data_IF_849611432508
#
_entry.id   IF_849611432508
#
_cell.length_a   1.000
_cell.length_b   1.000
_cell.length_c   1.000
_cell.angle_alpha   90.00
_cell.angle_beta   90.00
_cell.angle_gamma   90.00
#
_symmetry.space_group_name_H-M   'P 1'
#
loop_
_entity.id
_entity.type
_entity.pdbx_description
1 polymer ?
#
# COMPACT_ATOMS: atom_id res chain seq x y z
N UNK A 1 32.30 8.71 -5.25
CA UNK A 1 33.91 7.99 -5.22
C UNK A 1 34.10 6.76 -4.27
N UNK A 2 34.18 7.28 -2.88
CA UNK A 2 34.50 5.98 -1.42
C UNK A 2 32.97 5.16 -1.65
N UNK A 3 32.25 5.13 -1.66
CA UNK A 3 31.09 4.11 -1.76
C UNK A 3 31.23 3.59 -3.36
N UNK A 4 31.58 3.74 -4.24
CA UNK A 4 31.75 3.25 -5.33
C UNK A 4 33.19 2.15 -5.48
N UNK A 5 34.30 2.88 -4.76
CA UNK A 5 35.19 2.44 -4.62
C UNK A 5 34.96 1.17 -3.18
N UNK A 6 34.32 0.98 -2.58
CA UNK A 6 34.01 0.14 -1.89
C UNK A 6 32.78 -0.84 -2.29
N UNK A 7 32.17 -0.41 -3.45
CA UNK A 7 31.36 -1.42 -4.67
C UNK A 7 32.01 -1.96 -4.86
N UNK A 8 33.32 -1.58 -5.49
CA UNK A 8 34.36 -2.57 -6.38
C UNK A 8 35.37 -3.60 -4.97
N UNK A 9 35.84 -3.17 -4.26
CA UNK A 9 36.27 -3.93 -2.87
C UNK A 9 35.58 -4.89 -2.79
N UNK A 10 34.47 -4.94 -1.77
CA UNK A 10 33.29 -5.82 -1.29
C UNK A 10 32.71 -6.97 -2.92
N UNK A 11 32.90 -6.78 -4.20
CA UNK A 11 32.04 -7.07 -5.08
C UNK A 11 30.86 -6.48 -5.00
N UNK A 12 30.24 -5.58 -4.71
CA UNK A 12 29.00 -4.53 -4.48
C UNK A 12 28.78 -4.07 -5.36
N UNK A 13 27.32 -4.21 -6.14
CA UNK A 13 26.81 -3.16 -7.03
C UNK A 13 26.44 -2.17 -6.33
N UNK A 14 26.54 -0.79 -7.13
CA UNK A 14 26.28 0.31 -6.51
C UNK A 14 25.24 1.04 -7.68
N UNK A 15 24.12 1.45 -6.89
CA UNK A 15 23.15 2.47 -8.08
C UNK A 15 22.87 3.90 -7.06
N UNK A 16 23.78 4.35 -8.18
CA UNK A 16 23.79 5.79 -7.30
C UNK A 16 22.19 6.81 -7.78
N UNK A 17 21.70 7.36 -6.68
CA UNK A 17 20.53 8.27 -6.87
C UNK A 17 20.11 9.28 -6.45
N UNK A 18 19.57 10.48 -7.36
CA UNK A 18 19.25 11.65 -6.44
C UNK A 18 17.91 11.55 -5.72
N UNK A 19 18.27 11.29 -4.42
CA UNK A 19 16.77 11.44 -3.62
C UNK A 19 16.39 12.65 -3.86
N UNK A 20 16.93 13.96 -3.51
CA UNK A 20 16.47 15.15 -4.06
C UNK A 20 17.29 15.62 -5.12
N UNK A 21 16.62 15.85 -6.30
CA UNK A 21 17.27 16.49 -7.70
C UNK A 21 17.03 17.69 -7.82
N UNK A 22 17.86 18.41 -8.81
CA UNK A 22 17.61 19.87 -9.15
C UNK A 22 16.02 20.45 -9.73
N UNK A 23 15.14 20.97 -8.66
CA UNK A 23 13.72 20.84 -9.21
C UNK A 23 12.50 19.47 -8.37
N UNK A 24 13.52 18.97 -7.96
CA UNK A 24 12.12 17.75 -7.19
C UNK A 24 13.07 17.26 -6.27
N UNK A 25 11.70 16.67 -5.26
CA UNK A 25 12.18 15.81 -3.85
C UNK A 25 10.56 15.23 -3.11
N UNK A 26 10.60 14.22 -2.60
CA UNK A 26 9.59 13.90 -1.97
C UNK A 26 10.04 14.23 -0.46
N UNK A 27 11.30 14.57 -0.21
CA UNK A 27 10.66 15.05 1.38
C UNK A 27 10.91 16.64 1.38
N UNK A 28 10.71 17.47 2.63
CA UNK A 28 10.44 18.42 3.08
C UNK A 28 11.39 19.03 3.55
N UNK A 29 11.75 20.46 2.81
CA UNK A 29 10.44 21.31 2.25
C UNK A 29 10.43 21.06 0.44
N UNK A 30 9.89 21.39 -0.38
CA UNK A 30 9.83 21.39 -1.43
C UNK A 30 11.11 22.29 -1.98
N UNK A 31 11.32 20.96 -3.41
CA UNK A 31 11.96 22.40 -4.17
C UNK A 31 11.46 24.08 -4.80
N UNK A 32 12.72 24.87 -4.87
CA UNK A 32 11.83 26.32 -4.89
C UNK A 32 11.67 26.40 -7.06
N UNK A 33 11.50 25.38 -7.48
CA UNK A 33 11.52 25.21 -8.90
C UNK A 33 11.23 23.77 -9.05
N UNK A 34 10.28 23.80 -9.93
CA UNK A 34 9.79 22.09 -10.50
C UNK A 34 9.92 21.73 -11.80
N UNK A 35 10.84 20.79 -11.84
CA UNK A 35 11.74 19.69 -12.83
C UNK A 35 10.55 19.42 -13.65
N UNK A 36 9.53 19.48 -13.83
CA UNK A 36 8.29 18.85 -14.19
C UNK A 36 7.93 20.33 -15.15
N UNK A 37 7.97 21.05 -14.88
CA UNK A 37 7.90 22.45 -15.76
C UNK A 37 8.56 23.75 -15.92
N UNK A 38 9.76 23.50 -15.27
CA UNK A 38 10.76 24.84 -15.60
C UNK A 38 11.45 24.21 -16.32
N UNK A 39 11.83 24.57 -17.45
CA UNK A 39 12.97 24.15 -18.43
C UNK A 39 14.30 24.19 -18.45
N UNK A 40 14.56 25.50 -16.94
CA UNK A 40 15.94 25.74 -15.98
C UNK A 40 16.09 24.86 -14.81
N UNK A 41 15.29 24.53 -14.48
CA UNK A 41 15.03 22.86 -13.42
C UNK A 41 15.82 21.66 -14.44
N UNK A 42 15.24 21.61 -15.56
CA UNK A 42 15.42 20.67 -16.09
C UNK A 42 16.75 20.83 -16.60
N UNK A 43 16.96 21.45 -17.61
CA UNK A 43 18.44 22.35 -17.70
C UNK A 43 19.79 21.58 -16.36
N UNK A 44 19.35 22.24 -15.69
CA UNK A 44 20.50 22.29 -14.86
C UNK A 44 20.87 20.39 -14.07
N UNK A 45 19.42 19.85 -13.89
CA UNK A 45 19.29 18.33 -13.38
C UNK A 45 19.70 17.72 -14.68
N UNK A 46 19.55 17.72 -15.91
CA UNK A 46 20.87 17.28 -17.01
C UNK A 46 22.03 17.69 -16.89
N UNK A 47 22.92 19.29 -16.45
CA UNK A 47 24.10 19.26 -16.03
C UNK A 47 24.65 18.43 -14.87
N UNK A 48 23.71 17.92 -13.95
CA UNK A 48 24.22 17.33 -12.66
C UNK A 48 24.44 15.96 -13.20
N UNK A 49 23.43 15.51 -14.06
CA UNK A 49 23.48 13.80 -14.41
C UNK A 49 24.89 13.36 -15.26
N UNK A 50 25.10 14.69 -16.30
CA UNK A 50 26.20 14.36 -17.34
C UNK A 50 27.42 14.76 -16.76
N UNK A 51 27.57 15.55 -14.93
CA UNK A 51 28.73 15.30 -14.98
C UNK A 51 29.09 14.19 -13.80
N UNK A 52 27.93 13.08 -13.28
CA UNK A 52 28.22 12.42 -13.10
C UNK A 52 28.80 11.49 -13.81
N UNK A 53 28.17 11.20 -14.77
CA UNK A 53 28.13 10.17 -16.23
C UNK A 53 30.12 10.66 -16.68
N UNK A 54 30.62 11.67 -16.43
CA UNK A 54 31.53 11.86 -17.02
C UNK A 54 32.71 11.69 -15.59
N UNK A 55 32.12 11.58 -14.58
CA UNK A 55 33.15 11.41 -13.36
C UNK A 55 33.51 9.87 -13.29
N UNK A 56 32.04 9.46 -14.09
CA UNK A 56 32.28 7.53 -13.54
C UNK A 56 32.48 6.88 -14.89
N UNK A 57 32.87 7.71 -15.72
CA UNK A 57 32.71 7.06 -17.47
C UNK A 57 33.74 5.85 -17.27
N UNK A 58 33.21 4.84 -17.69
CA UNK A 58 34.38 3.47 -17.99
C UNK A 58 34.13 3.01 -16.61
N UNK A 59 33.56 2.76 -15.87
CA UNK A 59 33.29 2.07 -14.50
C UNK A 59 32.03 0.92 -15.38
N UNK A 60 31.95 -0.28 -15.59
CA UNK A 60 30.99 -0.82 -16.11
C UNK A 60 29.72 -0.89 -15.17
N UNK A 61 28.45 -1.30 -15.69
CA UNK A 61 27.41 -1.53 -15.44
C UNK A 61 27.05 -2.57 -14.40
N UNK A 62 27.45 -3.48 -14.18
CA UNK A 62 27.82 -4.62 -13.42
C UNK A 62 28.47 -3.70 -12.23
N UNK A 63 28.85 -2.95 -11.57
CA UNK A 63 29.84 -2.36 -10.81
C UNK A 63 28.55 -1.20 -10.34
N UNK A 64 28.62 -0.61 -11.58
CA UNK A 64 27.61 0.83 -10.88
C UNK A 64 26.09 1.18 -12.01
N UNK A 65 25.62 1.88 -11.52
CA UNK A 65 24.54 1.85 -12.38
C UNK A 65 23.65 3.71 -11.60
N UNK A 66 22.95 3.91 -12.33
CA UNK A 66 22.38 5.43 -11.86
C UNK A 66 20.62 5.32 -11.89
N UNK A 67 20.07 5.28 -10.49
CA UNK A 67 18.35 5.53 -10.56
C UNK A 67 18.60 7.45 -10.53
N UNK A 68 17.47 7.58 -11.98
CA UNK A 68 17.49 8.98 -12.12
C UNK A 68 17.09 10.24 -10.90
N UNK A 69 16.20 9.51 -10.41
CA UNK A 69 16.02 10.90 -9.21
C UNK A 69 14.81 9.73 -8.80
N UNK A 70 14.39 9.77 -7.23
CA UNK A 70 13.63 9.50 -6.53
C UNK A 70 12.25 9.80 -6.41
N UNK A 71 11.05 8.81 -6.62
CA UNK A 71 9.99 8.34 -6.09
C UNK A 71 9.39 9.55 -6.81
N UNK A 72 8.81 9.69 -8.37
CA UNK A 72 7.90 10.65 -9.05
C UNK A 72 6.57 10.31 -8.30
N UNK A 73 5.91 11.29 -7.46
CA UNK A 73 4.51 11.43 -7.02
C UNK A 73 3.50 11.81 -7.89
N UNK A 74 2.54 12.30 -7.85
CA UNK A 74 1.26 12.73 -8.74
C UNK A 74 1.71 13.90 -9.97
N UNK A 75 2.25 13.14 -10.82
CA UNK A 75 3.32 14.00 -11.84
C UNK A 75 2.31 13.17 -13.25
N UNK A 76 1.82 13.58 -13.98
CA UNK A 76 1.53 13.54 -15.58
C UNK A 76 2.65 12.47 -16.26
N UNK A 77 2.18 11.38 -16.95
CA UNK A 77 2.80 10.51 -17.54
C UNK A 77 3.67 11.03 -18.34
N UNK A 78 3.47 11.50 -19.59
CA UNK A 78 3.90 12.60 -20.08
C UNK A 78 5.02 13.53 -19.96
N UNK A 79 4.78 14.24 -19.06
CA UNK A 79 5.64 15.13 -17.71
C UNK A 79 7.06 14.49 -17.48
N UNK A 80 6.20 13.09 -16.88
CA UNK A 80 7.86 12.23 -16.60
C UNK A 80 8.65 11.64 -17.93
N UNK A 81 7.64 11.35 -18.73
CA UNK A 81 8.79 10.82 -20.08
C UNK A 81 9.52 12.20 -20.79
N UNK A 82 9.28 13.37 -20.58
CA UNK A 82 9.86 14.56 -21.03
C UNK A 82 11.34 14.59 -20.70
N UNK A 83 10.86 14.60 -18.98
CA UNK A 83 12.46 14.33 -18.08
C UNK A 83 13.30 13.59 -18.06
N UNK A 84 12.51 12.61 -18.03
CA UNK A 84 13.46 10.89 -17.77
C UNK A 84 14.10 10.73 -19.09
N UNK A 85 13.12 10.69 -20.25
CA UNK A 85 14.16 10.92 -21.35
C UNK A 85 15.17 12.06 -21.83
N UNK A 86 15.18 13.09 -21.58
CA UNK A 86 16.01 14.36 -21.16
C UNK A 86 17.48 14.01 -20.80
N UNK A 87 17.17 13.15 -19.08
CA UNK A 87 18.13 12.82 -18.10
C UNK A 87 19.10 11.69 -18.84
N UNK A 88 18.26 10.74 -19.40
CA UNK A 88 18.75 9.48 -20.16
C UNK A 88 19.56 9.81 -21.25
N UNK A 89 19.52 10.94 -21.96
CA UNK A 89 19.89 11.08 -23.40
C UNK A 89 21.21 12.01 -22.96
N UNK A 90 20.72 12.98 -21.50
CA UNK A 90 22.69 13.58 -21.01
C UNK A 90 23.20 12.97 -20.38
N UNK A 91 23.00 11.85 -20.24
CA UNK A 91 24.04 10.46 -19.76
C UNK A 91 24.24 9.79 -20.52
N UNK A 92 23.71 9.13 -21.66
CA UNK A 92 24.35 8.56 -22.72
C UNK A 92 25.28 9.38 -23.47
N UNK A 93 25.05 10.91 -23.59
CA UNK A 93 25.66 11.41 -24.87
C UNK A 93 27.35 11.14 -24.26
N UNK A 94 27.35 11.12 -22.96
CA UNK A 94 28.63 11.00 -22.17
C UNK A 94 29.42 9.35 -22.38
N UNK A 95 28.36 8.77 -21.61
CA UNK A 95 28.42 7.06 -21.44
C UNK A 95 27.55 6.71 -22.09
N UNK A 96 27.59 5.86 -23.29
CA UNK A 96 26.70 5.37 -23.99
C UNK A 96 26.21 3.78 -23.49
N UNK A 97 26.92 3.50 -22.45
CA UNK A 97 26.57 1.79 -22.07
C UNK A 97 26.29 2.12 -20.31
N UNK A 98 26.29 3.55 -20.05
CA UNK A 98 25.88 3.29 -18.44
C UNK A 98 24.41 2.39 -18.62
N UNK A 99 23.96 1.62 -17.67
CA UNK A 99 22.65 1.15 -17.38
C UNK A 99 22.08 2.07 -16.28
N UNK A 100 20.49 2.38 -16.59
CA UNK A 100 20.21 3.59 -15.90
C UNK A 100 18.87 2.70 -15.71
N UNK A 101 17.99 3.07 -14.50
CA UNK A 101 17.20 3.33 -13.61
C UNK A 101 16.14 4.21 -13.52
N UNK A 102 14.67 3.90 -13.70
CA UNK A 102 13.79 5.36 -13.26
C UNK A 102 12.59 4.64 -12.14
N UNK A 103 12.71 5.11 -11.35
CA UNK A 103 11.56 4.87 -10.47
C UNK A 103 10.03 4.96 -11.09
N UNK A 104 9.13 4.06 -10.59
CA UNK A 104 7.66 4.10 -11.31
C UNK A 104 6.86 5.22 -10.46
N UNK A 105 6.24 5.77 -11.26
CA UNK A 105 4.98 6.98 -10.98
C UNK A 105 4.21 6.51 -9.65
N UNK A 106 3.95 7.48 -9.36
CA UNK A 106 3.04 7.16 -7.81
C UNK A 106 4.15 6.67 -6.76
N UNK A 107 4.91 7.42 -6.47
CA UNK A 107 6.01 6.95 -5.65
C UNK A 107 6.85 5.06 -5.68
N UNK A 108 6.73 5.30 -7.22
CA UNK A 108 7.39 3.69 -7.44
C UNK A 108 5.68 2.55 -7.51
N UNK A 109 4.45 3.20 -7.57
CA UNK A 109 3.92 2.38 -7.50
C UNK A 109 2.89 1.76 -8.59
N UNK A 110 3.48 1.99 -9.36
CA UNK A 110 3.23 1.75 -11.13
C UNK A 110 3.89 2.13 -11.84
N UNK A 111 4.04 1.42 -13.34
CA UNK A 111 5.40 1.35 -13.94
C UNK A 111 5.24 2.23 -15.11
N UNK A 112 6.43 3.42 -15.60
CA UNK A 112 5.78 4.25 -16.51
C UNK A 112 6.56 4.00 -17.50
N UNK A 113 4.78 3.61 -18.87
CA UNK A 113 5.17 3.17 -19.66
C UNK A 113 5.83 3.44 -20.91
N UNK A 114 5.49 4.59 -20.93
CA UNK A 114 6.44 5.57 -22.11
C UNK A 114 7.71 5.37 -22.00
N UNK A 115 8.18 5.53 -20.70
CA UNK A 115 9.58 5.15 -20.48
C UNK A 115 10.43 3.75 -21.23
N UNK A 116 9.44 2.45 -21.79
CA UNK A 116 9.92 1.44 -21.90
C UNK A 116 11.07 1.45 -23.43
N UNK A 117 10.53 2.15 -24.06
CA UNK A 117 11.10 2.47 -25.19
C UNK A 117 12.61 2.63 -25.26
N UNK A 118 13.06 3.63 -24.04
CA UNK A 118 14.33 4.12 -23.52
C UNK A 118 15.12 3.01 -23.20
N UNK A 119 14.83 1.93 -23.29
CA UNK A 119 15.87 0.84 -22.87
C UNK A 119 16.59 0.96 -21.52
N UNK A 120 16.03 1.42 -20.50
CA UNK A 120 16.04 1.58 -19.20
C UNK A 120 15.53 0.63 -18.09
N UNK A 121 15.63 0.15 -16.72
CA UNK A 121 15.11 -0.54 -16.25
C UNK A 121 13.96 0.42 -15.28
N UNK A 122 13.67 -0.31 -14.14
CA UNK A 122 12.77 0.53 -13.71
C UNK A 122 12.14 0.25 -12.11
N UNK A 123 12.28 0.98 -11.47
CA UNK A 123 12.37 0.34 -10.05
C UNK A 123 10.67 0.68 -9.27
N UNK A 124 10.50 -0.13 -8.87
CA UNK A 124 8.79 -0.68 -7.77
C UNK A 124 9.27 -0.25 -6.83
N UNK A 125 8.58 0.03 -5.62
CA UNK A 125 8.37 0.19 -4.02
C UNK A 125 7.97 -0.93 -3.50
N UNK A 126 7.65 -1.55 -2.17
CA UNK A 126 7.16 -2.57 -1.27
C UNK A 126 6.97 -2.15 -0.01
N UNK A 127 6.79 -0.88 -0.06
CA UNK A 127 5.83 -0.58 1.30
C UNK A 127 4.64 -0.56 1.06
N UNK A 128 3.77 -1.31 0.35
CA UNK A 128 2.56 -1.69 0.36
C UNK A 128 2.02 -2.86 1.68
N UNK A 129 1.05 -2.59 2.35
CA UNK A 129 0.36 -1.23 2.88
C UNK A 129 1.11 -0.29 3.76
N UNK A 130 1.01 0.92 3.67
CA UNK A 130 1.63 1.89 4.37
C UNK A 130 1.32 1.48 5.85
N UNK A 131 -0.28 1.22 5.97
CA UNK A 131 -0.82 0.74 7.59
C UNK A 131 0.61 -0.18 8.15
N UNK A 132 1.35 -1.51 7.28
CA UNK A 132 2.70 -2.12 8.26
C UNK A 132 4.10 -1.05 7.89
N UNK A 133 4.10 -0.87 6.74
CA UNK A 133 5.73 -0.27 6.77
C UNK A 133 5.71 1.22 6.88
N UNK A 134 4.63 1.84 8.02
CA UNK A 134 5.00 3.15 7.97
C UNK A 134 3.82 3.63 9.45
N UNK A 135 3.39 2.57 10.04
CA UNK A 135 2.56 2.32 10.76
C UNK A 135 3.49 3.65 12.28
N UNK A 136 3.30 4.90 12.98
CA UNK A 136 3.20 5.73 13.69
C UNK A 136 4.69 6.72 12.87
N UNK A 137 4.57 6.39 11.73
CA UNK A 137 5.63 7.33 10.33
C UNK A 137 4.92 8.90 10.71
N UNK A 138 6.24 9.82 11.44
CA UNK A 138 5.23 11.25 11.48
C UNK A 138 5.25 12.29 10.08
N UNK A 139 5.99 11.46 9.25
CA UNK A 139 6.37 12.29 7.53
C UNK A 139 5.47 11.61 6.72
N UNK A 140 4.53 10.98 7.13
CA UNK A 140 3.54 10.49 5.80
C UNK A 140 2.24 10.61 6.24
N UNK A 141 1.21 11.37 7.44
CA UNK A 141 0.63 11.21 8.37
C UNK A 141 0.40 9.99 8.44
N UNK A 142 0.40 9.83 10.08
CA UNK A 142 0.29 8.52 10.92
C UNK A 142 -0.77 7.78 10.39
N UNK A 143 -1.27 6.38 9.62
CA UNK A 143 -2.08 5.50 9.82
C UNK A 143 -3.02 5.68 10.92
N UNK A 144 -4.33 5.91 10.90
CA UNK A 144 -4.79 6.10 12.22
C UNK A 144 -5.79 4.58 12.50
N UNK A 145 -5.20 3.67 12.27
CA UNK A 145 -5.54 2.40 12.40
C UNK A 145 -4.21 1.36 12.82
N UNK A 146 -4.69 0.44 13.63
CA UNK A 146 -3.34 -0.52 14.15
C UNK A 146 -2.71 -1.49 12.94
N UNK A 147 -1.12 -1.50 12.53
CA UNK A 147 -1.13 -2.55 11.67
C UNK A 147 -1.78 -3.96 11.87
N UNK A 148 -2.45 -4.31 10.70
CA UNK A 148 -2.98 -5.93 10.82
C UNK A 148 -2.22 -6.50 9.72
N UNK A 149 -1.45 -7.68 9.70
CA UNK A 149 -0.85 -8.24 8.51
C UNK A 149 -1.60 -9.88 8.43
N UNK A 150 -2.28 -10.54 7.33
CA UNK A 150 -2.57 -9.66 6.13
C UNK A 150 -3.94 -8.84 6.38
N UNK A 151 -4.12 -7.94 5.99
CA UNK A 151 -5.57 -7.13 5.76
C UNK A 151 -6.65 -8.18 6.00
N UNK A 152 -7.56 -7.77 6.47
CA UNK A 152 -8.93 -8.72 6.42
C UNK A 152 -9.93 -8.52 4.89
N UNK A 153 -9.82 -9.86 4.31
CA UNK A 153 -10.43 -9.09 2.81
C UNK A 153 -12.05 -9.29 2.76
N UNK A 154 -12.63 -8.74 3.84
CA UNK A 154 -14.01 -8.20 3.66
C UNK A 154 -14.15 -7.07 2.49
N UNK A 155 -15.58 -7.89 1.64
CA UNK A 155 -15.53 -7.46 0.48
C UNK A 155 -17.30 -7.19 0.42
N UNK A 156 -17.31 -5.80 -0.29
CA UNK A 156 -18.40 -4.18 -0.50
C UNK A 156 -18.54 -4.46 -1.89
N UNK A 157 -19.99 -4.57 -2.67
CA UNK A 157 -21.13 -4.06 -1.28
C UNK A 157 -21.77 -5.20 -0.77
N UNK A 158 -22.61 -5.41 0.11
CA UNK A 158 -23.86 -5.84 0.38
C UNK A 158 -24.55 -6.37 -0.50
N UNK A 159 -25.16 -7.39 -0.60
CA UNK A 159 -26.46 -7.66 -1.80
C UNK A 159 -27.92 -7.91 -1.37
N UNK A 160 -28.51 -7.10 -1.95
CA UNK A 160 -30.32 -7.42 -1.79
C UNK A 160 -30.84 -8.90 -2.27
N UNK A 161 -32.08 -8.81 -1.74
CA UNK A 161 -32.18 -10.59 -1.92
C UNK A 161 -32.51 -10.67 -3.68
N UNK A 162 -32.93 -9.70 -4.69
CA UNK A 162 -32.87 -9.69 -6.34
C UNK A 162 -31.81 -10.01 -6.56
N UNK A 163 -30.05 -10.64 -5.89
CA UNK A 163 -29.13 -10.49 -6.52
C UNK A 163 -28.39 -11.66 -6.16
N UNK A 164 -29.48 -13.14 -5.51
CA UNK A 164 -29.28 -14.20 -5.09
C UNK A 164 -28.52 -14.63 -5.82
N UNK A 165 -27.30 -15.69 -5.99
CA UNK A 165 -26.79 -16.11 -4.10
C UNK A 165 -25.65 -14.65 -3.27
N UNK A 166 -25.82 -14.16 -3.94
CA UNK A 166 -24.99 -12.46 -3.69
C UNK A 166 -25.26 -12.34 -2.35
N UNK A 167 -26.41 -12.02 -2.38
CA UNK A 167 -27.20 -11.84 -0.92
C UNK A 167 -26.98 -12.26 0.58
N UNK A 168 -25.95 -13.35 0.61
CA UNK A 168 -25.27 -13.65 2.08
C UNK A 168 -24.95 -12.48 2.70
N UNK A 169 -25.12 -12.54 4.40
CA UNK A 169 -25.02 -11.51 5.18
C UNK A 169 -23.44 -11.89 5.37
N UNK A 170 -22.47 -10.70 5.65
CA UNK A 170 -21.50 -10.66 5.88
C UNK A 170 -21.71 -10.89 7.83
N UNK A 171 -21.10 -12.19 7.68
CA UNK A 171 -21.36 -13.02 9.66
C UNK A 171 -19.96 -12.58 10.52
N UNK A 172 -20.33 -12.51 11.81
CA UNK A 172 -18.95 -12.19 12.54
C UNK A 172 -19.35 -12.77 14.00
N UNK A 173 -18.48 -13.78 14.13
CA UNK A 173 -18.23 -14.84 15.65
C UNK A 173 -17.53 -14.02 16.65
N UNK A 174 -17.70 -14.23 18.10
CA UNK A 174 -17.18 -13.93 19.04
C UNK A 174 -16.52 -12.65 19.38
N UNK A 175 -17.58 -11.63 19.06
CA UNK A 175 -17.75 -10.19 19.42
C UNK A 175 -18.01 -9.81 20.84
N UNK A 176 -16.89 -8.90 21.26
CA UNK A 176 -17.16 -8.69 22.89
C UNK A 176 -18.34 -7.77 23.18
N UNK A 177 -19.19 -7.65 24.11
CA UNK A 177 -19.69 -6.23 24.54
C UNK A 177 -19.20 -4.94 24.31
N UNK A 178 -19.43 -4.22 23.85
CA UNK A 178 -19.20 -2.56 23.07
C UNK A 178 -20.09 -2.11 22.03
N UNK A 179 -19.72 -0.87 21.42
CA UNK A 179 -20.52 -0.04 20.47
C UNK A 179 -20.00 -0.77 18.91
N UNK A 180 -20.95 -0.98 17.88
CA UNK A 180 -20.42 -1.21 16.61
C UNK A 180 -20.73 0.08 15.48
N UNK A 181 -19.65 0.51 15.62
CA UNK A 181 -20.10 1.69 14.82
C UNK A 181 -20.07 1.18 13.24
N UNK A 182 -21.49 0.85 11.87
CA UNK A 182 -21.31 0.75 10.65
C UNK A 182 -21.90 2.10 9.67
N UNK A 183 -20.19 1.68 8.90
CA UNK A 183 -20.70 3.08 8.08
C UNK A 183 -20.89 2.97 6.43
N UNK A 184 -21.86 3.25 6.07
CA UNK A 184 -21.95 2.82 3.99
C UNK A 184 -21.47 4.09 3.35
N UNK A 185 -21.64 3.24 2.38
CA UNK A 185 -21.14 4.18 0.84
C UNK A 185 -22.01 4.20 0.17
N UNK A 186 -21.75 4.11 -1.01
CA UNK A 186 -22.79 4.13 -2.18
C UNK A 186 -23.88 3.61 -1.60
N UNK A 187 -25.34 3.87 -1.71
CA UNK A 187 -26.72 2.85 -2.13
C UNK A 187 -27.22 3.16 -2.83
N UNK A 188 -27.81 1.94 -3.66
CA UNK A 188 -28.43 1.97 -4.90
C UNK A 188 -29.81 1.76 -4.33
N UNK A 189 -30.34 2.68 -5.14
CA UNK A 189 -32.27 2.79 -4.04
C UNK A 189 -32.17 3.12 -3.25
N UNK A 190 -33.45 2.32 -2.59
CA UNK A 190 -33.56 2.39 -0.99
C UNK A 190 -33.53 0.62 -0.71
N UNK A 191 -32.91 0.52 0.20
CA UNK A 191 -32.18 -0.54 0.54
C UNK A 191 -32.85 -0.41 2.10
N UNK A 192 -32.86 -1.65 2.99
CA UNK A 192 -32.89 -1.99 4.32
C UNK A 192 -31.91 -2.33 5.08
N UNK A 193 -31.01 -2.13 5.90
CA UNK A 193 -29.94 -2.21 6.44
C UNK A 193 -30.24 -2.92 7.61
N UNK A 194 -29.81 -4.24 8.22
CA UNK A 194 -30.43 -4.48 9.46
C UNK A 194 -29.22 -5.50 9.65
N UNK A 195 -28.44 -4.92 11.38
CA UNK A 195 -27.55 -5.49 12.25
C UNK A 195 -28.36 -6.87 13.11
N UNK A 196 -27.98 -8.23 13.49
CA UNK A 196 -28.68 -9.04 14.18
C UNK A 196 -27.39 -9.27 14.79
N UNK A 197 -27.68 -9.35 16.05
CA UNK A 197 -26.87 -10.36 17.43
C UNK A 197 -27.61 -11.25 17.96
N UNK A 198 -27.17 -13.05 17.63
CA UNK A 198 -27.74 -14.36 18.08
C UNK A 198 -29.50 -14.05 17.96
N UNK A 199 -29.62 -13.83 16.86
CA UNK A 199 -30.99 -13.82 16.86
C UNK A 199 -31.85 -12.83 16.90
N UNK A 200 -31.49 -11.56 17.59
CA UNK A 200 -32.17 -10.49 18.14
C UNK A 200 -32.04 -9.18 17.04
N UNK A 201 -32.45 -8.81 16.65
CA UNK A 201 -32.23 -7.63 15.76
C UNK A 201 -32.09 -6.09 16.41
N UNK A 202 -31.01 -5.74 16.37
CA UNK A 202 -30.52 -4.64 17.13
C UNK A 202 -30.16 -3.35 16.18
N UNK A 203 -30.07 -3.16 14.50
CA UNK A 203 -30.23 -2.22 13.62
C UNK A 203 -31.40 -2.66 12.52
N UNK A 204 -32.65 -1.57 12.39
CA UNK A 204 -33.02 -1.85 10.84
C UNK A 204 -33.19 -0.65 10.42
N UNK A 205 -32.66 -0.43 9.81
CA UNK A 205 -32.41 1.55 9.10
C UNK A 205 -32.50 1.29 7.21
N UNK A 206 -33.70 2.26 6.94
CA UNK A 206 -33.74 2.33 5.82
C UNK A 206 -32.57 3.32 5.47
N UNK A 207 -32.28 2.93 4.13
CA UNK A 207 -31.29 3.92 3.17
C UNK A 207 -31.98 4.32 1.83
N UNK A 208 -32.13 5.39 1.62
CA UNK A 208 -32.40 5.95 0.57
C UNK A 208 -31.91 7.21 -0.09
N UNK A 209 -31.38 7.09 -1.38
CA UNK A 209 -30.68 8.39 -1.70
C UNK A 209 -31.58 9.57 -1.69
N UNK A 210 -31.40 10.68 -1.55
CA UNK A 210 -32.00 11.91 -1.66
C UNK A 210 -30.93 12.63 -2.07
N UNK A 211 -31.56 13.67 -3.47
CA UNK A 211 -30.83 14.86 -3.85
C UNK A 211 -31.18 15.81 -2.59
N UNK A 212 -30.25 16.60 -2.29
CA UNK A 212 -30.24 18.26 -1.03
C UNK A 212 -30.70 17.71 0.43
N UNK A 213 -30.69 16.62 0.74
CA UNK A 213 -30.57 16.01 1.95
C UNK A 213 -29.17 15.91 2.35
N UNK A 214 -28.97 16.20 3.59
CA UNK A 214 -27.54 16.69 4.48
C UNK A 214 -26.85 15.24 4.51
N UNK A 215 -27.35 14.21 5.19
CA UNK A 215 -27.28 12.62 4.74
C UNK A 215 -26.36 12.49 3.59
N UNK A 216 -26.67 12.57 2.54
CA UNK A 216 -26.40 12.58 1.03
C UNK A 216 -25.32 13.03 -0.04
N UNK A 217 -24.65 12.63 -0.14
CA UNK A 217 -23.66 13.25 -1.39
C UNK A 217 -23.71 12.74 -2.67
N UNK A 218 -23.38 13.63 -4.09
CA UNK A 218 -22.94 12.71 -5.00
C UNK A 218 -24.22 11.78 -5.67
N UNK A 219 -25.85 12.51 -5.27
CA UNK A 219 -26.53 11.70 -5.47
C UNK A 219 -27.09 11.77 -7.30
N UNK A 220 -27.07 10.80 -7.85
CA UNK A 220 -27.49 10.67 -9.62
C UNK A 220 -28.41 9.44 -9.81
N UNK A 221 -29.22 9.64 -10.77
CA UNK A 221 -30.44 9.16 -11.44
C UNK A 221 -29.95 8.10 -12.30
N UNK A 222 -29.83 6.90 -12.37
CA UNK A 222 -29.63 6.06 -13.52
C UNK A 222 -31.16 5.77 -14.16
N UNK A 223 -30.87 6.17 -15.37
CA UNK A 223 -31.89 6.13 -16.14
C UNK A 223 -31.91 4.71 -16.48
N UNK A 224 -30.73 4.25 -16.90
CA UNK A 224 -30.87 2.27 -17.31
C UNK A 224 -31.66 1.51 -16.15
N UNK A 225 -31.46 1.80 -14.80
CA UNK A 225 -31.92 0.88 -13.80
C UNK A 225 -33.40 1.81 -13.29
N UNK A 226 -33.60 2.53 -13.66
CA UNK A 226 -34.53 3.68 -12.43
C UNK A 226 -34.85 3.84 -11.49
N UNK A 227 -33.37 4.15 -10.86
CA UNK A 227 -32.72 4.16 -9.82
C UNK A 227 -31.70 5.04 -9.18
N UNK A 228 -31.66 6.00 -8.34
CA UNK A 228 -30.91 6.56 -7.83
C UNK A 228 -29.77 5.88 -6.98
N UNK A 229 -28.78 6.67 -7.03
CA UNK A 229 -27.53 6.22 -6.20
C UNK A 229 -27.15 7.36 -5.68
N UNK A 230 -26.27 7.00 -4.37
CA UNK A 230 -25.62 8.21 -3.67
C UNK A 230 -25.03 7.86 -2.52
N UNK A 231 -24.18 8.71 -2.24
CA UNK A 231 -23.00 8.34 -0.97
C UNK A 231 -23.69 8.74 0.46
N UNK A 232 -23.46 7.94 1.70
CA UNK A 232 -24.52 8.06 2.54
C UNK A 232 -23.30 8.72 3.53
N UNK A 233 -23.87 10.19 4.10
CA UNK A 233 -22.92 10.30 4.90
C UNK A 233 -22.91 9.92 6.25
N UNK A 234 -24.23 9.61 6.80
CA UNK A 234 -24.49 8.79 8.41
C UNK A 234 -23.64 7.22 8.50
N UNK A 235 -23.17 7.43 10.06
CA UNK A 235 -22.57 6.73 10.73
C UNK A 235 -23.51 5.76 11.67
N UNK A 236 -23.88 4.65 12.01
CA UNK A 236 -25.01 3.70 12.73
C UNK A 236 -24.20 3.54 14.08
N UNK A 237 -24.61 3.79 15.23
CA UNK A 237 -23.79 3.20 16.12
C UNK A 237 -24.66 2.02 16.73
N UNK A 238 -24.51 0.67 16.72
CA UNK A 238 -25.01 -0.68 17.30
C UNK A 238 -24.58 -0.82 18.74
N UNK A 239 -25.52 -0.51 19.56
CA UNK A 239 -25.08 -1.29 21.03
C UNK A 239 -25.23 -2.36 21.04
N UNK A 240 -23.60 -3.31 21.66
CA UNK A 240 -23.56 -4.74 22.01
C UNK A 240 -23.58 -4.81 23.62
N UNK A 241 -24.73 -4.49 23.86
CA UNK A 241 -24.64 -4.99 25.72
C UNK A 241 -24.10 -5.68 26.30
N UNK A 242 -24.17 -7.09 25.21
CA UNK A 242 -23.19 -8.53 26.08
C UNK A 242 -22.17 -8.79 25.10
N UNK A 243 -21.89 -9.77 25.52
CA UNK A 243 -20.50 -10.68 24.54
C UNK A 243 -21.82 -11.30 22.91
N UNK A 244 -21.24 -11.07 22.63
CA UNK A 244 -22.69 -11.70 20.85
C UNK A 244 -21.79 -12.92 19.95
N UNK A 245 -22.31 -14.12 20.37
CA UNK A 245 -21.80 -15.45 20.00
C UNK A 245 -21.59 -15.23 17.99
N UNK A 246 -22.82 -14.95 17.61
CA UNK A 246 -22.45 -14.09 16.25
C UNK A 246 -23.24 -12.66 15.86
N UNK A 247 -23.04 -12.42 15.20
CA UNK A 247 -23.54 -11.05 14.45
C UNK A 247 -23.57 -11.40 13.30
N UNK A 248 -25.14 -10.30 12.81
CA UNK A 248 -25.03 -10.49 11.31
C UNK A 248 -25.35 -9.33 10.71
N UNK A 249 -24.97 -8.48 9.42
CA UNK A 249 -25.03 -7.51 9.17
C UNK A 249 -25.76 -7.64 7.52
N UNK A 250 -26.49 -7.68 7.11
CA UNK A 250 -27.53 -7.63 5.64
C UNK A 250 -27.70 -6.66 4.91
N UNK A 251 -28.72 -6.95 3.91
CA UNK A 251 -29.63 -6.17 3.44
C UNK A 251 -31.15 -6.92 2.70
N UNK A 252 -31.87 -6.87 4.05
CA UNK A 252 -32.93 -7.48 3.86
C UNK A 252 -34.32 -7.68 2.47
N UNK A 253 -34.30 -6.05 2.27
CA UNK A 253 -34.47 -4.95 1.13
C UNK A 253 -33.69 -4.09 0.52
N UNK A 254 -34.14 -4.21 -0.83
CA UNK A 254 -33.20 -3.40 -2.00
C UNK A 254 -32.46 -4.23 -3.03
N UNK A 255 -32.16 -3.27 -3.43
CA UNK A 255 -30.40 -3.98 -4.64
C UNK A 255 -29.03 -3.98 -4.24
N UNK A 256 -28.55 -2.88 -3.82
CA UNK A 256 -26.70 -3.41 -3.21
C UNK A 256 -27.09 -1.98 -2.01
N UNK A 257 -25.89 -2.54 -1.17
CA UNK A 257 -25.16 -0.91 -0.85
C UNK A 257 -24.01 -0.95 -0.01
N UNK A 258 -22.82 -0.49 -0.44
CA UNK A 258 -21.38 -0.18 0.19
C UNK A 258 -21.06 -0.37 1.42
N UNK A 259 -20.45 -1.38 1.87
CA UNK A 259 -19.99 -0.75 3.34
C UNK A 259 -18.46 -0.08 3.43
N UNK A 260 -18.25 0.73 3.77
CA UNK A 260 -17.38 1.63 3.85
C UNK A 260 -15.77 0.76 4.73
N UNK A 261 -16.68 0.88 5.88
CA UNK A 261 -16.00 0.44 7.55
C UNK A 261 -16.89 -0.24 8.78
N UNK A 262 -16.52 -1.02 9.08
CA UNK A 262 -16.98 -0.99 10.44
C UNK A 262 -16.29 -1.06 11.64
N UNK A 263 -16.40 -0.02 12.76
CA UNK A 263 -15.32 -0.04 13.75
C UNK A 263 -16.30 -0.72 15.51
N UNK A 264 -15.59 -1.45 15.76
CA UNK A 264 -16.15 -2.02 17.34
C UNK A 264 -15.17 -1.48 18.37
N UNK A 265 -15.94 -0.84 19.48
CA UNK A 265 -15.23 -0.10 20.01
C UNK A 265 -15.51 -0.89 21.11
N UNK A 266 -15.03 -1.59 22.42
CA UNK A 266 -14.87 -2.73 23.33
C UNK A 266 -15.17 -1.49 24.62
N UNK A 267 -16.11 -1.78 25.90
CA UNK A 267 -16.00 -1.37 27.07
C UNK A 267 -14.73 -0.74 27.88
N UNK A 268 -13.42 -0.96 27.07
CA UNK A 268 -12.52 -0.21 28.02
C UNK A 268 -11.90 0.81 26.75
N UNK A 269 -12.93 1.00 25.40
CA UNK A 269 -12.65 1.98 24.27
C UNK A 269 -11.55 1.59 24.13
N UNK A 270 -10.93 0.31 23.33
CA UNK A 270 -10.42 -0.02 22.51
C UNK A 270 -10.97 -0.09 21.45
N UNK A 271 -10.38 0.01 19.85
CA UNK A 271 -11.59 -0.20 18.97
C UNK A 271 -10.35 -1.12 17.69
N UNK A 272 -11.48 -1.77 17.29
CA UNK A 272 -10.99 -2.79 16.02
C UNK A 272 -11.84 -2.04 14.64
N UNK A 273 -11.11 -2.26 13.71
CA UNK A 273 -12.28 -1.53 12.63
C UNK A 273 -11.91 -2.82 11.34
N UNK A 274 -12.94 -3.16 10.42
CA UNK A 274 -12.79 -4.15 9.17
C UNK A 274 -12.94 -2.63 8.08
N UNK A 275 -12.29 -2.49 7.49
CA UNK A 275 -12.42 -2.36 6.15
C UNK A 275 -12.64 -2.54 5.19
N UNK A 276 -13.47 -2.49 4.05
CA UNK A 276 -14.22 -3.29 2.78
C UNK A 276 -13.19 -2.71 1.74
N UNK A 277 -12.51 -4.19 1.30
CA UNK A 277 -12.68 -3.73 -0.52
C UNK A 277 -14.01 -4.05 -1.11
N UNK A 278 -14.22 -3.29 -2.22
CA UNK A 278 -14.69 -2.84 -3.34
C UNK A 278 -14.72 -3.75 -4.28
N UNK A 279 -15.37 -5.28 -4.41
CA UNK A 279 -15.21 -6.16 -5.21
C UNK A 279 -16.97 -6.43 -5.59
N UNK A 280 -17.41 -6.32 -6.63
CA UNK A 280 -18.47 -7.31 -6.87
C UNK A 280 -18.40 -8.05 -7.37
N UNK A 281 -19.96 -9.26 -7.14
CA UNK A 281 -19.49 -10.30 -7.77
C UNK A 281 -19.43 -11.81 -6.67
N UNK A 282 -18.84 -10.99 -5.51
CA UNK A 282 -18.45 -11.79 -4.64
C UNK A 282 -19.07 -11.09 -2.94
N UNK A 283 -19.22 -12.48 -2.64
CA UNK A 283 -19.69 -12.06 -1.01
C UNK A 283 -19.18 -12.29 -0.12
N UNK A 284 -19.39 -11.97 1.50
CA UNK A 284 -18.91 -12.08 2.89
C UNK A 284 -18.99 -13.39 2.94
N UNK A 285 -17.86 -13.96 3.72
CA UNK A 285 -18.13 -15.18 4.49
C UNK A 285 -18.64 -14.49 5.81
N UNK A 286 -18.03 -15.68 6.34
CA UNK A 286 -17.98 -16.27 8.30
C UNK A 286 -16.70 -14.94 8.48
N UNK A 287 -16.35 -14.28 9.38
CA UNK A 287 -15.21 -13.49 10.46
C UNK A 287 -15.68 -14.28 11.74
N UNK A 288 -14.00 -14.17 12.62
CA UNK A 288 -14.04 -13.86 13.99
C UNK A 288 -13.59 -12.74 14.47
N UNK A 289 -13.84 -12.59 15.56
CA UNK A 289 -12.80 -11.27 15.95
C UNK A 289 -11.70 -12.12 16.85
N UNK A 290 -10.46 -11.30 16.97
CA UNK A 290 -9.53 -11.87 17.27
C UNK A 290 -8.77 -11.13 18.40
N UNK A 291 -9.56 -10.20 19.08
CA UNK A 291 -8.78 -9.28 19.94
C UNK A 291 -8.67 -7.77 19.16
N UNK A 292 -8.54 -6.54 20.37
CA UNK A 292 -7.95 -5.58 20.02
C UNK A 292 -6.42 -5.05 20.11
N UNK A 293 -6.38 -4.38 19.28
CA UNK A 293 -4.95 -3.58 18.74
C UNK A 293 -3.76 -4.37 18.13
N UNK A 294 -3.26 -3.85 17.97
CA UNK A 294 -2.17 -4.33 16.65
C UNK A 294 -1.80 -5.96 16.28
N UNK A 295 -2.26 -6.32 15.01
CA UNK A 295 -2.31 -7.54 14.69
C UNK A 295 -3.69 -8.22 15.00
N UNK A 296 -4.63 -8.35 15.66
CA UNK A 296 -5.57 -8.34 16.53
C UNK A 296 -6.88 -7.65 15.85
N UNK A 297 -8.14 -7.98 15.50
CA UNK A 297 -9.28 -7.67 14.90
C UNK A 297 -10.29 -8.34 14.34
N UNK A 298 -10.40 -9.00 12.71
CA UNK A 298 -11.03 -9.68 12.45
C UNK A 298 -10.80 -10.62 11.28
N UNK A 299 -10.42 -11.87 11.86
CA UNK A 299 -9.82 -12.98 10.58
C UNK A 299 -11.11 -13.55 10.13
N UNK A 300 -10.77 -13.86 8.90
CA UNK A 300 -11.86 -15.03 7.83
C UNK A 300 -11.88 -16.55 8.77
N UNK A 301 -13.15 -16.40 8.85
CA UNK A 301 -13.62 -17.96 9.49
C UNK A 301 -13.15 -19.36 8.88
N UNK A 302 -13.13 -19.03 7.30
CA UNK A 302 -12.52 -20.34 6.64
C UNK A 302 -11.38 -19.82 5.89
N UNK A 303 -10.68 -20.53 5.47
CA UNK A 303 -9.17 -19.85 4.72
C UNK A 303 -8.26 -19.24 5.29
N UNK A 304 -6.98 -19.63 5.26
CA UNK A 304 -5.83 -18.66 5.96
C UNK A 304 -5.76 -17.26 5.30
N UNK A 305 -6.08 -15.83 5.48
CA UNK A 305 -5.91 -14.92 5.21
C UNK A 305 -4.78 -14.89 4.18
N UNK A 306 -4.70 -14.47 2.77
CA UNK A 306 -3.41 -14.50 2.06
C UNK A 306 -2.79 -13.48 1.49
N UNK A 307 -1.95 -13.13 2.63
CA UNK A 307 -0.75 -11.91 2.49
C UNK A 307 -0.30 -11.80 1.02
N UNK A 308 0.07 -12.71 0.46
CA UNK A 308 0.82 -12.97 -0.96
C UNK A 308 -0.25 -12.54 -1.81
N UNK A 309 -1.94 -13.29 -1.64
CA UNK A 309 -2.52 -12.51 -2.72
C UNK A 309 -3.27 -11.20 -2.55
N UNK A 310 -3.09 -11.00 -1.57
CA UNK A 310 -3.12 -9.38 -1.90
C UNK A 310 -1.99 -8.50 -2.18
N UNK A 311 -0.47 -8.76 -1.78
CA UNK A 311 0.51 -7.99 -2.25
C UNK A 311 0.20 -8.34 -3.94
N UNK A 312 -0.18 -9.68 -4.61
CA UNK A 312 -0.25 -10.11 -6.49
C UNK A 312 -0.79 -9.00 -6.28
N UNK A 313 -2.19 -8.38 -6.27
CA UNK A 313 -3.77 -7.32 -6.31
C UNK A 313 -3.21 -6.03 -6.18
N UNK A 314 -2.42 -6.04 -4.91
CA UNK A 314 -2.03 -4.51 -4.71
C UNK A 314 -0.97 -3.72 -5.31
N UNK A 315 0.16 -5.20 -5.37
CA UNK A 315 1.19 -4.34 -5.53
C UNK A 315 1.93 -5.06 -6.85
N UNK A 316 1.66 -6.30 -7.53
CA UNK A 316 2.07 -7.23 -8.22
C UNK A 316 1.73 -5.90 -9.91
N UNK A 317 0.11 -6.84 -9.48
CA UNK A 317 -0.85 -6.59 -10.92
C UNK A 317 -0.48 -5.24 -11.26
N UNK A 318 -0.40 -3.87 -11.07
CA UNK A 318 -0.14 -2.60 -11.27
C UNK A 318 1.41 -2.51 -12.01
N UNK A 319 2.37 -3.46 -11.79
CA UNK A 319 3.65 -3.40 -12.55
C UNK A 319 3.32 -4.89 -13.82
N UNK A 320 2.57 -5.60 -13.96
CA UNK A 320 2.37 -6.64 -14.62
C UNK A 320 2.58 -5.75 -15.94
N UNK A 321 2.29 -4.73 -16.75
CA UNK A 321 2.55 -4.47 -18.16
C UNK A 321 3.91 -4.46 -18.07
N UNK A 322 5.16 -3.80 -17.06
CA UNK A 322 6.52 -3.85 -17.58
C UNK A 322 7.05 -5.08 -17.22
N UNK A 323 6.29 -6.12 -16.84
CA UNK A 323 6.57 -7.73 -17.02
C UNK A 323 6.62 -8.19 -17.99
N UNK A 324 5.33 -7.84 -18.79
CA UNK A 324 5.03 -8.68 -19.95
C UNK A 324 5.83 -8.06 -21.23
N UNK A 325 6.43 -6.67 -20.51
CA UNK A 325 7.61 -6.04 -21.97
C UNK A 325 8.88 -6.19 -21.83
N UNK A 326 8.97 -7.24 -20.85
CA UNK A 326 10.34 -7.92 -20.91
C UNK A 326 11.25 -6.59 -19.99
N UNK A 327 10.92 -5.42 -19.15
CA UNK A 327 11.37 -3.96 -18.70
C UNK A 327 12.48 -5.12 -17.20
N UNK A 328 13.71 -4.79 -17.71
CA UNK A 328 14.32 -4.92 -16.18
C UNK A 328 13.42 -4.28 -15.13
N UNK A 329 13.05 -5.12 -13.80
CA UNK A 329 12.46 -4.70 -12.71
C UNK A 329 12.89 -4.94 -11.66
N UNK A 330 12.79 -3.86 -10.91
CA UNK A 330 13.50 -4.50 -9.02
C UNK A 330 13.17 -3.56 -8.02
N UNK A 331 12.62 -4.55 -7.34
CA UNK A 331 11.89 -3.48 -5.65
C UNK A 331 13.15 -2.30 -5.01
N UNK A 332 12.70 -1.13 -5.70
CA UNK A 332 14.24 -0.47 -5.31
C UNK A 332 14.39 0.02 -4.02
N UNK A 333 13.51 0.01 -3.09
CA UNK A 333 13.15 -0.09 -1.54
C UNK A 333 12.04 -0.49 -1.13
N UNK A 334 12.52 -1.02 -0.03
CA UNK A 334 11.29 -1.75 0.69
C UNK A 334 11.76 -1.50 2.52
N UNK A 335 10.69 -2.09 3.15
CA UNK A 335 11.03 -2.07 4.72
C UNK A 335 10.04 -1.43 5.63
N UNK A 336 9.50 -2.00 6.77
CA UNK A 336 9.13 -1.46 7.80
C UNK A 336 9.78 -0.83 8.95
N UNK A 337 9.15 0.55 9.55
CA UNK A 337 9.39 1.50 9.89
C UNK A 337 9.47 0.45 11.58
N UNK A 338 9.94 1.01 12.82
CA UNK A 338 10.47 0.25 13.86
C UNK A 338 9.18 0.42 15.07
N UNK A 339 8.38 0.87 14.49
CA UNK A 339 6.99 0.94 15.73
C UNK A 339 6.10 -0.12 15.07
N UNK A 340 5.78 -0.51 14.46
CA UNK A 340 5.06 -1.75 13.82
C UNK A 340 5.58 -2.99 14.76
N UNK A 341 4.63 -3.94 15.81
CA UNK A 341 5.36 -5.22 16.00
C UNK A 341 6.10 -6.52 15.29
N UNK A 342 6.92 -6.60 15.52
CA UNK A 342 7.94 -6.96 14.70
C UNK A 342 7.13 -8.46 14.26
N UNK A 343 6.69 -9.18 14.56
CA UNK A 343 5.93 -10.48 14.26
C UNK A 343 5.36 -10.29 12.66
N UNK A 344 4.35 -9.44 13.00
CA UNK A 344 4.16 -8.69 11.79
C UNK A 344 4.77 -8.31 10.54
N UNK A 345 5.60 -7.48 10.93
CA UNK A 345 6.72 -7.37 9.88
C UNK A 345 7.46 -8.34 9.27
N UNK A 346 8.07 -9.51 10.36
CA UNK A 346 8.59 -10.94 9.54
C UNK A 346 7.52 -11.50 8.85
N UNK A 347 6.02 -11.59 9.36
CA UNK A 347 5.16 -12.50 8.45
C UNK A 347 5.27 -11.44 6.74
N UNK A 348 4.90 -10.29 7.08
CA UNK A 348 4.65 -9.06 6.08
C UNK A 348 5.87 -9.57 4.78
N UNK A 349 6.92 -9.17 5.46
CA UNK A 349 8.51 -9.11 4.44
C UNK A 349 8.37 -10.55 4.11
N UNK A 350 8.10 -11.94 4.81
CA UNK A 350 8.18 -12.83 4.11
C UNK A 350 7.46 -13.22 3.01
N UNK A 351 6.09 -12.70 2.86
CA UNK A 351 4.90 -12.67 1.89
C UNK A 351 5.64 -12.15 0.74
N UNK A 352 6.16 -10.69 0.82
CA UNK A 352 7.26 -9.87 -0.27
C UNK A 352 7.72 -10.48 -0.79
N UNK A 353 9.12 -11.37 -0.11
CA UNK A 353 9.96 -12.01 -0.25
C UNK A 353 9.84 -12.86 -1.04
N UNK A 354 9.04 -13.67 -1.04
CA UNK A 354 8.52 -14.94 -1.82
C UNK A 354 7.73 -14.61 -3.07
N UNK A 355 7.06 -13.40 -3.30
CA UNK A 355 6.72 -12.91 -4.67
C UNK A 355 7.51 -12.45 -5.41
N UNK A 356 8.54 -11.92 -4.60
CA UNK A 356 9.62 -11.44 -5.57
C UNK A 356 10.48 -12.17 -5.79
N UNK A 357 10.92 -13.02 -5.21
CA UNK A 357 11.54 -14.47 -5.69
C UNK A 357 11.03 -15.30 -6.91
N UNK A 358 9.50 -15.79 -6.43
CA UNK A 358 8.77 -15.99 -7.62
C UNK A 358 9.13 -15.44 -9.00
N UNK A 359 9.30 -13.95 -9.07
CA UNK A 359 9.40 -13.53 -10.30
C UNK A 359 10.79 -12.97 -10.55
N UNK A 360 11.84 -13.49 -9.56
CA UNK A 360 13.36 -13.36 -9.93
C UNK A 360 13.41 -11.49 -10.31
N UNK A 361 12.95 -10.76 -8.82
CA UNK A 361 13.20 -9.44 -8.64
C UNK A 361 14.23 -9.44 -7.65
N UNK A 362 15.35 -7.99 -7.67
CA UNK A 362 16.18 -7.55 -6.78
C UNK A 362 15.25 -6.42 -5.92
N UNK A 363 15.93 -6.88 -4.81
CA UNK A 363 15.38 -5.83 -4.00
C UNK A 363 16.45 -5.07 -3.18
N UNK A 364 16.13 -3.61 -2.25
CA UNK A 364 16.81 -3.22 -1.61
C UNK A 364 16.07 -3.17 -0.38
N UNK A 365 16.96 -3.03 0.98
CA UNK A 365 15.87 -2.79 2.28
C UNK A 365 16.26 -1.29 2.67
N UNK A 366 15.39 -0.73 2.72
CA UNK A 366 15.53 0.78 2.69
C UNK A 366 16.92 1.47 3.99
N UNK A 367 17.22 0.89 4.70
CA UNK A 367 18.29 1.08 5.59
C UNK A 367 19.28 -0.22 5.62
N UNK A 368 20.52 -0.13 5.84
CA UNK A 368 20.93 -1.03 6.28
C UNK A 368 21.20 -0.97 8.01
N UNK A 369 21.96 0.04 8.39
CA UNK A 369 21.66 0.67 10.27
C UNK A 369 20.24 1.89 10.07
N UNK A 370 19.19 1.32 10.70
CA UNK A 370 18.25 2.64 11.38
C UNK A 370 16.89 2.04 11.10
N UNK A 371 15.54 2.22 11.31
CA UNK A 371 14.65 2.48 11.99
C UNK A 371 13.97 1.21 10.68
N UNK A 372 14.54 1.21 9.97
CA UNK A 372 13.49 0.09 8.35
C UNK A 372 15.06 -0.88 8.52
N UNK A 373 15.89 -0.53 9.50
CA UNK A 373 17.04 -1.62 9.04
C UNK A 373 16.95 -3.14 10.03
N UNK A 374 18.51 -3.82 9.48
CA UNK A 374 18.07 -4.62 10.33
C UNK A 374 19.72 -5.07 11.69
N UNK A 375 20.14 -3.64 11.56
CA UNK A 375 21.03 -2.78 12.68
C UNK A 375 20.13 -1.52 13.23
N UNK A 376 20.75 -1.80 14.07
CA UNK A 376 20.18 -0.15 15.09
C UNK A 376 19.06 0.40 14.74
N UNK A 377 18.09 -0.90 14.17
CA UNK A 377 16.83 -0.21 14.19
C UNK A 377 15.56 0.61 15.46
N UNK A 378 16.23 -0.04 16.36
CA UNK A 378 15.30 0.63 17.73
C UNK A 378 13.84 -0.01 18.13
N UNK A 379 13.61 -0.94 17.40
CA UNK A 379 12.46 -1.59 17.59
C UNK A 379 12.64 -1.87 19.21
N UNK A 380 11.38 -1.77 19.86
CA UNK A 380 11.04 -2.08 21.59
C UNK A 380 11.32 -3.91 21.44
N UNK A 381 10.86 -4.51 20.43
CA UNK A 381 10.08 -5.69 20.94
C UNK A 381 10.78 -6.92 20.25
N UNK A 382 12.13 -6.25 19.62
CA UNK A 382 12.95 -7.64 19.57
C UNK A 382 14.36 -7.64 20.28
N UNK A 383 14.62 -8.69 20.61
CA UNK A 383 15.97 -9.20 21.19
C UNK A 383 16.90 -8.94 20.23
N UNK A 384 17.76 -8.09 20.17
CA UNK A 384 19.03 -8.14 19.34
C UNK A 384 20.06 -9.05 19.91
N UNK A 385 21.37 -9.47 18.72
CA UNK A 385 22.30 -9.66 19.32
C UNK A 385 23.32 -8.50 18.56
N UNK A 386 24.53 -8.46 19.79
CA UNK A 386 25.84 -7.72 19.42
C UNK A 386 26.13 -8.53 18.20
N UNK A 387 26.82 -6.94 16.97
CA UNK A 387 27.35 -7.48 16.32
C UNK A 387 28.07 -6.28 15.83
N UNK A 388 29.46 -6.53 15.78
CA UNK A 388 30.32 -5.35 16.12
C UNK A 388 30.05 -4.36 16.48
N UNK A 389 29.51 -3.93 17.79
CA UNK A 389 29.40 -3.12 18.14
C UNK A 389 28.25 -2.19 18.45
N UNK A 390 27.12 -3.03 16.87
CA UNK A 390 25.90 -3.05 16.47
C UNK A 390 24.83 -4.07 17.12
N UNK A 391 23.20 -3.42 17.42
CA UNK A 391 22.59 -3.98 17.55
C UNK A 391 21.67 -4.89 16.38
N UNK A 392 22.00 -6.37 16.23
CA UNK A 392 21.59 -6.88 14.90
C UNK A 392 20.11 -7.51 15.42
N UNK A 393 19.13 -7.36 14.33
CA UNK A 393 17.91 -7.81 14.33
C UNK A 393 18.24 -9.25 13.34
N UNK A 394 18.80 -10.78 14.28
CA UNK A 394 19.29 -11.55 13.27
C UNK A 394 17.80 -12.54 12.50
N UNK A 395 16.58 -12.31 13.45
CA UNK A 395 15.63 -12.96 12.56
C UNK A 395 15.11 -11.83 11.34
N UNK A 396 15.15 -10.61 11.31
CA UNK A 396 15.18 -9.91 10.28
C UNK A 396 15.91 -10.48 9.25
N UNK A 397 17.43 -10.43 9.77
CA UNK A 397 18.81 -10.82 8.44
C UNK A 397 18.66 -12.76 8.43
N UNK A 398 18.63 -13.25 9.08
CA UNK A 398 18.22 -14.62 8.53
C UNK A 398 17.19 -14.54 7.27
N UNK A 399 15.97 -13.76 7.28
CA UNK A 399 14.75 -14.09 6.99
C UNK A 399 15.20 -13.54 5.33
N UNK A 400 15.99 -12.67 5.58
CA UNK A 400 16.39 -11.65 4.19
C UNK A 400 17.36 -12.57 3.44
N UNK A 401 18.30 -13.47 4.19
CA UNK A 401 19.16 -14.17 3.50
C UNK A 401 18.42 -15.83 3.05
N UNK A 402 17.14 -15.83 3.65
CA UNK A 402 16.72 -17.45 3.20
C UNK A 402 16.19 -16.52 1.83
N UNK A 403 15.68 -15.49 0.94
CA UNK A 403 15.21 -15.32 -0.39
C UNK A 403 16.62 -14.26 -1.20
#
# INVERSE_FOLDING_TARGET
DQAVAYGKKYALHVQLCFHRAPGYTVAKPPEPRDLFTDPEALRVCCQHWSHFARRYKGIPSDALSFNLFNEPGEVSAEAYERVAAALVAAIRDVDPARFIVADGLRWGGRPAQGLFRLGIGQAMRGYAPMSISHYMASWVGTPSDDPVWPPPQAVSPLYGPAKAPLDAPLVIEQVPAGTLAVRPGVVSGKVRLRVEADGTRLLDQVLEPRQGSPDWTNVAYKSEWKISQGRCLSTFDVKLPTDVRRLRISLPEGDWAQLSTLTLTGRDGQTATMPFEQSWGRTNGLFRFAGFGPGQGFHAGQGAPDGRAYLQKTLMDAWQPAFDAGIFTMVGEFGAYNRTPHALVLAWMEDNLRLWKERNLGWALWNFRGSFGVLDSGRKDVAYASFHGHQLDRKMLDLLLKY
#
